data_IF_697374266378
#
_entry.id   IF_697374266378
#
_cell.length_a   1.000
_cell.length_b   1.000
_cell.length_c   1.000
_cell.angle_alpha   90.00
_cell.angle_beta   90.00
_cell.angle_gamma   90.00
#
_symmetry.space_group_name_H-M   'P 1'
#
loop_
_entity.id
_entity.type
_entity.pdbx_description
1 polymer ?
#
# COMPACT_ATOMS: atom_id res chain seq x y z
N UNK A 1 -13.60 -42.39 19.07
CA UNK A 1 -13.01 -41.35 19.76
C UNK A 1 -12.18 -40.63 18.91
N UNK A 2 -12.22 -40.98 17.91
CA UNK A 2 -10.58 -40.53 17.13
C UNK A 2 -11.18 -39.42 16.25
N UNK A 3 -12.47 -38.81 15.95
CA UNK A 3 -13.19 -37.77 15.40
C UNK A 3 -12.98 -36.42 15.53
N UNK A 4 -12.93 -36.41 17.02
CA UNK A 4 -13.06 -34.68 17.57
C UNK A 4 -11.81 -34.14 17.67
N UNK A 5 -10.95 -34.87 17.78
CA UNK A 5 -9.28 -34.21 17.97
C UNK A 5 -9.07 -34.06 16.33
N UNK A 6 -9.68 -34.83 15.70
CA UNK A 6 -9.09 -33.65 14.44
C UNK A 6 -9.60 -32.46 13.35
N UNK A 7 -10.67 -32.26 13.96
CA UNK A 7 -11.58 -31.04 13.76
C UNK A 7 -11.26 -29.75 14.51
N UNK A 8 -10.36 -30.04 15.83
CA UNK A 8 -9.91 -28.72 16.57
C UNK A 8 -8.63 -29.11 15.96
N UNK A 9 -7.67 -29.72 15.22
CA UNK A 9 -6.48 -29.41 15.04
C UNK A 9 -6.47 -29.07 13.65
N UNK A 10 -7.31 -29.52 12.34
CA UNK A 10 -7.51 -28.58 10.96
C UNK A 10 -8.01 -27.07 11.51
N UNK A 11 -9.22 -26.68 12.19
CA UNK A 11 -9.28 -24.78 12.87
C UNK A 11 -8.45 -24.57 13.30
N UNK A 12 -7.05 -25.04 14.26
CA UNK A 12 -5.82 -24.81 14.97
C UNK A 12 -4.97 -24.31 13.53
N UNK A 13 -4.81 -24.86 12.93
CA UNK A 13 -3.46 -24.90 11.66
C UNK A 13 -4.29 -23.65 10.97
N UNK A 14 -5.76 -23.89 10.24
CA UNK A 14 -5.96 -22.36 9.50
C UNK A 14 -6.24 -21.55 9.89
N UNK A 15 -6.66 -21.08 11.21
CA UNK A 15 -6.37 -19.96 12.06
C UNK A 15 -4.79 -19.50 12.08
N UNK A 16 -3.69 -20.10 12.77
CA UNK A 16 -2.60 -19.90 12.50
C UNK A 16 -1.90 -19.29 11.28
N UNK A 17 -2.23 -20.03 9.88
CA UNK A 17 -1.89 -19.31 8.82
C UNK A 17 -2.01 -18.10 8.49
N UNK A 18 -3.50 -18.14 8.46
CA UNK A 18 -4.10 -16.24 8.47
C UNK A 18 -3.67 -15.41 9.38
N UNK A 19 -3.42 -15.23 10.48
CA UNK A 19 -3.23 -14.64 11.36
C UNK A 19 -1.29 -14.06 11.20
N UNK A 20 -0.29 -15.61 10.90
CA UNK A 20 1.09 -15.05 10.09
C UNK A 20 0.98 -14.26 9.17
N UNK A 21 0.13 -14.27 8.33
CA UNK A 21 0.09 -14.02 6.88
C UNK A 21 -0.51 -12.08 7.23
N UNK A 22 -1.01 -11.97 8.20
CA UNK A 22 -1.65 -10.76 7.84
C UNK A 22 -0.91 -10.36 8.66
N UNK A 23 -0.15 -10.80 9.95
CA UNK A 23 0.62 -9.98 10.66
C UNK A 23 2.49 -9.65 9.84
N UNK A 24 2.76 -10.40 9.02
CA UNK A 24 3.82 -10.53 8.41
C UNK A 24 3.48 -9.08 7.29
N UNK A 25 2.27 -8.99 6.26
CA UNK A 25 1.57 -7.66 5.99
C UNK A 25 2.07 -6.57 6.79
N UNK A 26 1.34 -6.58 7.77
CA UNK A 26 1.22 -5.25 8.63
C UNK A 26 2.59 -5.14 9.22
N UNK A 27 3.57 -5.97 9.66
CA UNK A 27 5.07 -5.89 9.46
C UNK A 27 6.11 -4.95 8.25
N UNK A 28 5.60 -5.72 6.91
CA UNK A 28 6.04 -5.03 5.75
C UNK A 28 5.53 -3.84 5.60
N UNK A 29 4.41 -3.43 5.96
CA UNK A 29 3.81 -2.31 5.66
C UNK A 29 4.37 -1.20 6.51
N UNK A 30 4.70 -1.57 7.78
CA UNK A 30 5.24 -0.34 8.90
C UNK A 30 6.90 -0.21 8.22
N UNK A 31 7.10 -1.37 7.52
CA UNK A 31 8.90 -0.96 7.59
C UNK A 31 8.84 -0.29 6.22
N UNK A 32 7.88 -0.40 4.81
CA UNK A 32 7.65 0.27 4.03
C UNK A 32 7.82 1.90 4.04
N UNK A 33 7.03 2.37 5.19
CA UNK A 33 6.41 3.76 5.61
C UNK A 33 7.96 3.85 6.44
N UNK A 34 7.79 3.47 7.59
CA UNK A 34 9.39 3.64 8.46
C UNK A 34 10.56 4.22 7.51
N UNK A 35 10.70 3.32 6.06
CA UNK A 35 11.80 3.21 4.56
C UNK A 35 11.59 4.38 3.89
N UNK A 36 10.34 5.04 3.91
CA UNK A 36 10.14 5.75 3.09
C UNK A 36 10.44 7.40 4.26
N UNK A 37 10.04 7.37 5.02
CA UNK A 37 10.10 8.74 6.18
C UNK A 37 11.70 8.64 5.99
N UNK A 38 12.45 7.87 6.43
CA UNK A 38 13.76 7.42 6.77
C UNK A 38 14.21 8.20 5.31
N UNK A 39 14.08 7.60 4.37
CA UNK A 39 14.73 8.26 2.91
C UNK A 39 14.30 9.49 2.35
N UNK A 40 13.35 10.30 2.99
CA UNK A 40 12.90 11.30 2.81
C UNK A 40 13.78 11.84 3.76
N UNK A 41 14.06 11.92 4.94
CA UNK A 41 14.58 12.55 5.98
C UNK A 41 16.26 12.47 5.10
N UNK A 42 16.78 11.65 4.85
CA UNK A 42 18.10 11.65 4.48
C UNK A 42 18.19 12.43 3.35
N UNK A 43 16.99 12.33 2.10
CA UNK A 43 17.11 13.66 1.04
C UNK A 43 17.04 14.80 1.27
N UNK A 44 16.34 15.09 1.98
CA UNK A 44 15.92 16.79 3.03
C UNK A 44 16.91 17.02 3.65
N UNK A 45 17.99 16.12 4.48
CA UNK A 45 19.05 16.49 4.80
C UNK A 45 20.05 16.59 3.86
N UNK A 46 20.48 15.74 3.19
CA UNK A 46 21.93 15.75 2.16
C UNK A 46 21.50 16.28 0.83
N UNK A 47 20.28 16.57 0.28
CA UNK A 47 19.93 17.43 -0.86
C UNK A 47 19.19 19.34 -0.39
N UNK A 48 19.55 19.96 0.24
CA UNK A 48 19.18 20.94 0.94
C UNK A 48 19.71 22.37 -0.03
N UNK A 49 20.23 22.00 -1.23
CA UNK A 49 20.23 22.75 -2.38
C UNK A 49 19.52 23.28 -2.22
N UNK A 50 18.89 25.07 -2.88
CA UNK A 50 17.70 25.34 -3.37
C UNK A 50 17.78 24.87 -4.82
N UNK A 51 16.77 24.43 -6.07
CA UNK A 51 16.42 23.91 -6.94
C UNK A 51 15.40 24.39 -7.53
N UNK A 52 15.22 25.18 -8.70
CA UNK A 52 14.31 25.86 -9.59
C UNK A 52 13.98 24.64 -10.61
N UNK A 53 12.69 23.81 -10.28
CA UNK A 53 12.69 22.88 -11.50
C UNK A 53 11.55 23.90 -12.52
N UNK A 54 11.97 23.90 -13.76
CA UNK A 54 11.35 24.07 -14.89
C UNK A 54 10.08 23.47 -15.11
N UNK A 55 9.07 23.39 -15.48
CA UNK A 55 7.91 22.63 -15.56
C UNK A 55 7.66 23.51 -16.77
N UNK A 56 6.47 22.11 -17.43
CA UNK A 56 6.07 22.47 -19.17
C UNK A 56 5.45 24.17 -19.09
N UNK A 57 4.74 23.89 -18.01
CA UNK A 57 3.93 25.37 -17.80
C UNK A 57 4.11 26.38 -16.88
N UNK A 58 5.12 26.51 -15.87
CA UNK A 58 5.37 26.87 -15.12
C UNK A 58 6.50 27.00 -14.06
N UNK A 59 7.16 27.72 -14.20
CA UNK A 59 8.50 27.44 -12.68
C UNK A 59 8.25 27.67 -11.64
N UNK A 60 9.06 26.75 -11.14
CA UNK A 60 9.01 26.39 -9.49
C UNK A 60 9.50 27.53 -8.55
N UNK A 61 9.17 27.88 -6.97
CA UNK A 61 10.27 28.70 -6.41
C UNK A 61 11.23 28.05 -6.44
N UNK A 62 12.27 28.40 -5.29
CA UNK A 62 13.86 27.67 -5.17
C UNK A 62 13.29 27.10 -3.61
N UNK A 63 13.17 25.96 -4.04
CA UNK A 63 12.73 24.88 -2.76
C UNK A 63 14.05 23.69 -3.23
N UNK A 64 14.12 23.06 -1.72
CA UNK A 64 15.08 21.89 -2.25
C UNK A 64 14.85 21.06 -2.66
N UNK A 65 16.09 20.06 -3.34
CA UNK A 65 15.47 18.94 -4.34
C UNK A 65 15.03 18.10 -3.18
N UNK A 66 15.48 18.00 -2.21
CA UNK A 66 14.80 16.90 -1.34
C UNK A 66 13.50 16.73 -1.37
N UNK A 67 12.74 18.12 -0.97
CA UNK A 67 11.26 18.62 -0.99
C UNK A 67 10.51 18.34 -2.18
N UNK A 68 11.03 18.38 -3.19
CA UNK A 68 10.04 18.29 -4.75
C UNK A 68 10.22 16.48 -4.90
N UNK A 69 11.34 15.83 -4.53
CA UNK A 69 11.13 14.25 -4.91
C UNK A 69 10.51 13.51 -3.43
N UNK A 70 9.74 14.57 -2.22
CA UNK A 70 9.30 13.34 -1.35
C UNK A 70 7.42 14.25 -2.16
N UNK A 71 7.21 15.46 -2.39
CA UNK A 71 6.38 15.69 -2.71
C UNK A 71 5.69 14.86 -4.04
N UNK A 72 6.66 14.76 -5.26
CA UNK A 72 6.69 13.80 -5.98
C UNK A 72 5.74 12.53 -5.65
N UNK A 73 6.72 11.90 -4.81
CA UNK A 73 6.69 10.55 -4.50
C UNK A 73 5.22 10.14 -3.81
N UNK A 74 4.98 11.08 -2.71
CA UNK A 74 3.35 11.63 -2.04
C UNK A 74 2.74 11.55 -3.21
N UNK A 75 2.56 12.69 -4.38
CA UNK A 75 1.54 12.31 -5.06
C UNK A 75 1.34 11.54 -6.23
N UNK A 76 2.61 10.66 -6.27
CA UNK A 76 2.48 9.47 -7.24
C UNK A 76 2.01 8.01 -6.17
N UNK A 77 2.37 8.29 -5.07
CA UNK A 77 1.70 7.13 -3.85
C UNK A 77 0.17 7.00 -3.48
N UNK A 78 -0.44 8.10 -4.15
CA UNK A 78 -1.60 8.64 -3.80
C UNK A 78 -2.33 8.04 -4.62
N UNK A 79 -1.69 8.60 -6.42
CA UNK A 79 -2.07 7.71 -7.48
C UNK A 79 -1.92 6.28 -7.40
N UNK A 80 -1.08 5.98 -7.03
CA UNK A 80 -0.78 4.46 -7.34
C UNK A 80 -1.80 3.28 -6.51
N UNK A 81 -2.08 4.12 -5.34
CA UNK A 81 -3.00 3.79 -4.40
C UNK A 81 -4.71 3.72 -4.73
N UNK A 82 -4.73 5.10 -5.60
CA UNK A 82 -6.23 5.00 -6.10
C UNK A 82 -6.45 3.91 -7.49
N UNK A 83 -5.18 3.68 -7.89
CA UNK A 83 -5.09 2.92 -9.25
C UNK A 83 -5.49 1.56 -8.45
N UNK A 84 -4.79 0.94 -7.71
CA UNK A 84 -5.36 -0.22 -7.26
C UNK A 84 -6.27 -0.51 -6.24
N UNK A 85 -7.12 1.02 -6.44
CA UNK A 85 -8.06 0.33 -5.64
C UNK A 85 -9.39 0.34 -6.47
N UNK A 86 -9.44 1.06 -7.85
CA UNK A 86 -10.04 0.80 -8.99
C UNK A 86 -10.40 -0.74 -9.31
N UNK A 87 -9.30 -1.44 -9.31
CA UNK A 87 -9.49 -2.82 -9.40
C UNK A 87 -9.76 -3.90 -8.82
N UNK A 88 -10.31 -3.66 -6.79
CA UNK A 88 -11.08 -4.05 -6.06
C UNK A 88 -12.38 -3.79 -6.14
N UNK A 89 -12.92 -2.36 -6.99
CA UNK A 89 -14.20 -1.94 -7.14
C UNK A 89 -14.89 -2.87 -8.11
N UNK A 90 -14.07 -2.70 -9.30
CA UNK A 90 -14.09 -3.74 -10.77
C UNK A 90 -14.54 -5.29 -9.85
N UNK A 91 -13.71 -5.77 -8.88
CA UNK A 91 -13.78 -7.27 -8.93
C UNK A 91 -15.32 -7.54 -8.26
N UNK A 92 -16.00 -6.91 -7.08
CA UNK A 92 -16.44 -6.75 -6.20
C UNK A 92 -18.00 -6.55 -7.43
N UNK A 93 -17.87 -5.76 -7.97
CA UNK A 93 -18.97 -5.57 -8.88
C UNK A 93 -19.29 -6.56 -9.49
N UNK A 94 -18.56 -7.60 -10.35
CA UNK A 94 -18.62 -8.63 -11.09
C UNK A 94 -19.15 -10.02 -10.04
N UNK A 95 -18.67 -9.83 -8.92
CA UNK A 95 -18.98 -11.13 -8.23
C UNK A 95 -20.30 -10.88 -7.95
N UNK A 96 -20.75 -9.57 -7.23
CA UNK A 96 -22.23 -9.45 -7.46
C UNK A 96 -23.23 -9.43 -8.27
N UNK A 97 -22.72 -9.38 -9.79
CA UNK A 97 -23.59 -9.67 -10.58
C UNK A 97 -23.78 -10.85 -11.03
N UNK A 98 -22.62 -11.84 -10.39
CA UNK A 98 -22.63 -13.38 -10.82
C UNK A 98 -23.70 -13.84 -9.97
N UNK A 99 -23.47 -13.65 -7.97
CA UNK A 99 -24.45 -13.92 -7.47
C UNK A 99 -25.79 -13.62 -7.46
N UNK A 100 -26.15 -12.72 -8.18
CA UNK A 100 -26.98 -12.40 -8.54
C UNK A 100 -28.03 -13.42 -9.92
N UNK A 101 -27.14 -13.43 -10.57
CA UNK A 101 -28.00 -14.43 -11.90
C UNK A 101 -27.71 -16.06 -11.18
N UNK A 102 -27.26 -16.06 -10.42
CA UNK A 102 -27.51 -18.13 -9.87
C UNK A 102 -28.52 -18.17 -9.01
N UNK A 103 -28.88 -16.82 -8.27
CA UNK A 103 -30.42 -17.17 -7.42
C UNK A 103 -31.36 -16.72 -8.54
N UNK A 104 -31.69 -16.23 -9.73
CA UNK A 104 -32.66 -16.80 -10.41
C UNK A 104 -32.97 -17.62 -11.50
#
# INVERSE_FOLDING_TARGET
MASLSDEGTIRRLGKFEGTSLATIYKLVKVILVLGAVFLGAIFALFNNHPVRLNFLFFESPSLSLGFWLIVFLFLGSILGLGSSSIILIRYKRLITKLKKKSLE
#
